data_IF_612241426777
#
_entry.id   IF_612241426777
#
_cell.length_a   1.000
_cell.length_b   1.000
_cell.length_c   1.000
_cell.angle_alpha   90.00
_cell.angle_beta   90.00
_cell.angle_gamma   90.00
#
_symmetry.space_group_name_H-M   'P 1'
#
loop_
_entity.id
_entity.type
_entity.pdbx_description
1 polymer ?
#
# COMPACT_ATOMS: atom_id res chain seq x y z
N UNK A 1 -2.79 2.48 11.06
CA UNK A 1 -1.99 1.07 10.13
C UNK A 1 -1.18 0.43 11.05
N UNK A 2 -0.57 -0.63 10.00
CA UNK A 2 0.42 -1.58 10.50
C UNK A 2 1.76 -1.13 9.51
N UNK A 3 2.84 -1.02 9.71
CA UNK A 3 4.00 -0.61 8.94
C UNK A 3 4.54 -1.92 8.63
N UNK A 4 4.38 -2.28 7.44
CA UNK A 4 4.84 -3.46 6.70
C UNK A 4 6.67 -2.99 6.36
N UNK A 5 7.42 -2.60 6.59
CA UNK A 5 8.52 -2.44 5.97
C UNK A 5 9.55 -4.03 5.56
N UNK A 6 9.72 -3.64 3.64
CA UNK A 6 10.12 -4.60 3.42
C UNK A 6 11.72 -4.94 3.73
N UNK A 7 12.44 -3.96 3.98
CA UNK A 7 13.82 -4.59 4.40
C UNK A 7 13.61 -5.10 6.12
N UNK A 8 12.53 -4.86 6.69
CA UNK A 8 12.44 -5.58 8.15
C UNK A 8 11.94 -6.75 8.13
N UNK A 9 10.67 -7.00 7.35
CA UNK A 9 9.93 -7.69 7.44
C UNK A 9 10.35 -9.85 7.17
N UNK A 10 9.93 -10.88 7.19
CA UNK A 10 10.02 -12.03 6.88
C UNK A 10 8.76 -12.34 6.42
N UNK A 11 8.15 -13.01 5.32
CA UNK A 11 6.89 -13.07 5.17
C UNK A 11 6.99 -14.79 5.32
N UNK A 12 6.13 -15.46 6.00
CA UNK A 12 6.36 -17.20 6.54
C UNK A 12 5.21 -17.39 5.37
N UNK A 13 5.46 -18.23 4.41
CA UNK A 13 4.63 -19.04 3.57
C UNK A 13 4.83 -20.70 4.25
N UNK A 14 3.50 -21.36 4.08
CA UNK A 14 3.42 -22.91 3.78
C UNK A 14 4.21 -23.30 2.94
N UNK A 15 5.20 -24.43 2.86
CA UNK A 15 6.33 -25.05 2.04
C UNK A 15 5.06 -26.25 1.52
N UNK A 16 4.39 -26.76 1.75
CA UNK A 16 3.24 -27.14 0.63
C UNK A 16 2.78 -26.66 -0.31
N UNK A 17 2.16 -25.42 0.07
CA UNK A 17 1.03 -24.33 -0.85
C UNK A 17 1.97 -23.84 -1.75
N UNK A 18 3.26 -23.44 -1.41
CA UNK A 18 3.80 -22.59 -1.78
C UNK A 18 4.52 -23.57 -3.12
N UNK A 19 4.90 -25.02 -3.09
CA UNK A 19 5.53 -26.25 -3.86
C UNK A 19 3.96 -26.28 -4.73
N UNK A 20 2.90 -26.15 -4.37
CA UNK A 20 1.60 -26.25 -4.97
C UNK A 20 1.96 -25.44 -5.95
N UNK A 21 1.57 -24.06 -5.69
CA UNK A 21 1.64 -22.64 -6.56
C UNK A 21 2.77 -22.90 -7.85
N UNK A 22 3.99 -23.05 -7.25
CA UNK A 22 4.85 -23.09 -8.56
C UNK A 22 5.28 -24.25 -9.45
N UNK A 23 4.21 -25.68 -8.86
CA UNK A 23 4.08 -26.39 -9.84
C UNK A 23 2.87 -26.55 -10.88
N UNK A 24 1.81 -25.50 -10.01
CA UNK A 24 1.07 -25.50 -10.89
C UNK A 24 0.40 -24.98 -12.08
N UNK A 25 2.10 -24.45 -12.64
CA UNK A 25 1.89 -23.52 -14.32
C UNK A 25 1.35 -22.49 -14.32
N UNK A 26 0.67 -22.04 -13.31
CA UNK A 26 -0.28 -20.72 -13.19
C UNK A 26 0.32 -19.67 -12.75
N UNK A 27 -0.10 -18.23 -13.31
CA UNK A 27 0.11 -17.56 -12.47
C UNK A 27 -0.54 -17.20 -10.91
N UNK A 28 0.37 -16.79 -9.90
CA UNK A 28 -0.11 -16.39 -8.55
C UNK A 28 0.61 -15.60 -7.73
N UNK A 29 -0.02 -15.18 -6.56
CA UNK A 29 0.74 -13.86 -5.90
C UNK A 29 0.79 -14.61 -4.75
N UNK A 30 1.44 -13.99 -3.96
CA UNK A 30 2.18 -14.26 -2.22
C UNK A 30 1.61 -13.49 -1.96
N UNK A 31 0.49 -13.29 -1.07
CA UNK A 31 0.30 -12.00 -0.01
C UNK A 31 1.26 -11.40 0.95
N UNK A 32 0.99 -10.46 1.68
CA UNK A 32 2.14 -10.17 2.76
C UNK A 32 1.61 -11.06 3.46
N UNK A 33 0.67 -11.55 4.37
CA UNK A 33 0.50 -12.21 5.11
C UNK A 33 0.92 -13.77 4.56
N UNK A 34 1.82 -14.34 3.48
CA UNK A 34 2.65 -15.08 3.09
C UNK A 34 1.14 -16.12 2.69
N UNK A 35 -0.34 -15.57 2.25
CA UNK A 35 -0.99 -16.15 1.47
C UNK A 35 -0.92 -16.65 0.40
N UNK A 36 -1.54 -17.73 -0.23
CA UNK A 36 -1.35 -17.83 -2.00
C UNK A 36 -2.24 -17.70 -2.25
N UNK A 37 -2.37 -16.37 -3.75
CA UNK A 37 -3.57 -16.24 -4.53
C UNK A 37 -3.56 -17.00 -5.67
N UNK A 38 -4.36 -17.12 -6.65
CA UNK A 38 -4.03 -17.53 -8.18
C UNK A 38 -5.10 -16.67 -8.83
N UNK A 39 -5.23 -16.52 -9.83
CA UNK A 39 -5.79 -15.22 -10.90
C UNK A 39 -7.07 -15.88 -10.84
N UNK A 40 -8.22 -14.86 -10.65
CA UNK A 40 -8.26 -13.58 -10.98
C UNK A 40 -7.28 -13.06 -9.33
N UNK A 41 -6.96 -12.12 -9.50
CA UNK A 41 -6.01 -11.34 -8.05
C UNK A 41 -7.16 -10.31 -7.28
N UNK A 42 -7.48 -10.53 -6.15
CA UNK A 42 -8.19 -9.48 -5.76
C UNK A 42 -7.80 -7.83 -5.88
N UNK A 43 -8.93 -6.62 -6.05
CA UNK A 43 -8.18 -5.32 -5.89
C UNK A 43 -7.58 -5.20 -4.77
N UNK A 44 -8.17 -5.77 -3.49
CA UNK A 44 -7.88 -5.68 -2.31
C UNK A 44 -6.28 -6.29 -1.80
N UNK A 45 -5.87 -7.42 -2.81
CA UNK A 45 -4.81 -7.64 -2.25
C UNK A 45 -3.64 -7.44 -2.28
N UNK A 46 -2.66 -7.24 -0.86
CA UNK A 46 -1.17 -6.47 -0.85
C UNK A 46 -0.60 -7.63 -1.32
N UNK A 47 0.40 -7.94 -2.34
CA UNK A 47 1.19 -8.91 -2.83
C UNK A 47 2.55 -8.52 -2.42
N UNK A 48 3.24 -9.54 -1.99
CA UNK A 48 4.85 -9.43 -2.20
C UNK A 48 5.41 -9.98 -3.17
N UNK A 49 4.71 -11.12 -4.18
CA UNK A 49 5.21 -11.23 -5.33
C UNK A 49 4.21 -11.67 -6.10
N UNK A 50 4.08 -11.74 -7.61
CA UNK A 50 3.50 -12.11 -8.52
C UNK A 50 3.85 -12.53 -9.83
N UNK A 51 3.36 -13.66 -10.26
CA UNK A 51 4.07 -14.26 -11.29
C UNK A 51 3.78 -16.32 -11.80
N UNK A 52 4.80 -16.35 -12.42
CA UNK A 52 4.48 -17.99 -12.70
C UNK A 52 5.62 -18.34 -12.57
N UNK A 53 5.93 -19.76 -12.39
CA UNK A 53 7.03 -20.71 -12.73
C UNK A 53 6.97 -21.35 -13.40
N UNK A 54 7.66 -21.47 -14.93
CA UNK A 54 7.82 -21.98 -15.85
C UNK A 54 8.27 -23.36 -15.66
N UNK A 55 7.38 -24.45 -16.25
CA UNK A 55 7.95 -25.78 -15.74
C UNK A 55 9.31 -26.31 -16.52
N UNK A 56 9.79 -27.13 -15.96
CA UNK A 56 10.85 -27.62 -16.34
C UNK A 56 11.06 -28.05 -17.77
N UNK A 57 12.05 -27.77 -18.60
CA UNK A 57 12.52 -28.50 -20.23
C UNK A 57 12.26 -29.68 -20.00
N UNK A 58 11.62 -30.39 -20.69
CA UNK A 58 11.73 -31.95 -21.32
C UNK A 58 13.00 -32.24 -21.63
N UNK A 59 14.17 -31.25 -21.99
CA UNK A 59 15.12 -31.60 -22.65
C UNK A 59 15.94 -31.23 -21.00
N UNK A 60 15.88 -30.36 -20.22
CA UNK A 60 16.58 -30.44 -18.84
C UNK A 60 17.06 -31.94 -18.30
N UNK A 61 18.72 -31.98 -17.86
CA UNK A 61 19.01 -32.57 -16.94
C UNK A 61 18.84 -32.54 -15.83
N UNK A 62 18.43 -30.92 -15.37
CA UNK A 62 18.02 -30.71 -14.08
C UNK A 62 16.46 -31.64 -13.81
N UNK A 63 16.49 -32.32 -12.37
CA UNK A 63 15.25 -32.80 -12.31
C UNK A 63 14.15 -32.43 -11.39
N UNK A 64 14.78 -30.92 -10.77
CA UNK A 64 14.31 -30.43 -9.91
C UNK A 64 14.76 -28.67 -9.69
N UNK A 65 14.29 -27.75 -9.52
CA UNK A 65 14.98 -26.44 -9.05
C UNK A 65 14.60 -26.32 -7.75
N UNK A 66 16.09 -25.82 -7.14
CA UNK A 66 16.55 -25.35 -5.51
C UNK A 66 14.90 -24.02 -5.58
N UNK A 67 14.39 -24.27 -4.15
CA UNK A 67 13.02 -23.25 -3.89
C UNK A 67 13.53 -21.91 -3.95
N UNK A 68 14.82 -21.83 -3.38
CA UNK A 68 15.79 -20.37 -3.00
C UNK A 68 15.45 -19.70 -4.52
N UNK A 69 15.54 -20.33 -5.88
CA UNK A 69 15.27 -19.45 -7.49
C UNK A 69 13.95 -19.83 -7.76
N UNK A 70 13.24 -20.30 -7.32
CA UNK A 70 11.85 -20.52 -8.19
C UNK A 70 11.02 -19.21 -8.64
N UNK A 71 11.30 -18.11 -7.40
CA UNK A 71 10.29 -16.92 -8.03
C UNK A 71 11.69 -15.39 -7.90
N UNK A 72 12.65 -16.09 -8.16
CA UNK A 72 14.37 -15.23 -8.74
C UNK A 72 14.76 -15.00 -7.94
N UNK A 73 16.06 -13.80 -8.04
CA UNK A 73 17.30 -13.92 -7.14
C UNK A 73 16.97 -12.75 -6.31
N UNK A 74 15.68 -11.65 -6.49
CA UNK A 74 15.88 -10.45 -5.91
C UNK A 74 15.15 -11.37 -4.54
N UNK A 75 14.63 -12.69 -4.09
CA UNK A 75 14.02 -12.89 -3.14
C UNK A 75 15.12 -13.96 -2.44
N UNK A 76 15.40 -13.84 -0.86
CA UNK A 76 16.17 -14.75 -0.46
C UNK A 76 15.09 -15.68 0.44
N UNK A 77 14.96 -16.85 -0.08
CA UNK A 77 13.95 -18.15 1.02
C UNK A 77 15.09 -18.81 1.58
N UNK A 78 14.71 -18.89 2.74
CA UNK A 78 15.04 -20.11 3.44
C UNK A 78 13.71 -20.99 3.94
N UNK A 79 14.42 -22.43 4.27
CA UNK A 79 13.03 -23.70 4.00
C UNK A 79 13.66 -23.62 5.89
N UNK A 80 12.31 -23.71 6.79
CA UNK A 80 12.33 -24.52 8.27
C UNK A 80 11.26 -24.97 8.48
N UNK A 81 11.98 -26.27 8.26
CA UNK A 81 10.58 -27.03 8.23
C UNK A 81 9.75 -27.20 7.50
N UNK A 82 8.81 -26.83 7.57
CA UNK A 82 6.73 -26.85 6.88
C UNK A 82 7.01 -25.31 6.24
N UNK A 83 7.76 -24.77 6.59
CA UNK A 83 7.71 -23.01 6.37
C UNK A 83 8.80 -22.79 5.47
N UNK A 84 8.55 -21.43 4.79
CA UNK A 84 9.29 -20.63 4.14
C UNK A 84 9.52 -19.24 4.79
N UNK A 85 10.70 -18.97 4.90
CA UNK A 85 11.07 -17.74 4.99
C UNK A 85 11.44 -17.06 4.35
N UNK A 86 10.48 -15.89 3.52
CA UNK A 86 10.70 -15.04 2.38
C UNK A 86 11.14 -13.83 2.64
N UNK A 87 12.17 -13.01 2.37
CA UNK A 87 12.91 -11.91 2.69
C UNK A 87 12.90 -11.20 0.85
N UNK A 88 11.99 -10.24 1.20
CA UNK A 88 11.57 -9.48 -0.26
C UNK A 88 12.26 -8.24 -1.18
N UNK A 89 12.83 -7.90 0.40
CA UNK A 89 13.66 -6.44 0.09
C UNK A 89 13.86 -6.24 -1.33
N UNK A 90 15.29 -7.17 -1.47
CA UNK A 90 15.71 -6.86 -2.60
C UNK A 90 14.76 -6.78 -4.36
N UNK A 91 13.15 -7.07 -4.28
CA UNK A 91 12.45 -7.24 -4.90
C UNK A 91 11.55 -5.83 -4.84
N UNK A 92 11.86 -4.96 -4.13
CA UNK A 92 10.84 -4.08 -3.55
C UNK A 92 10.50 -3.28 -4.78
N UNK A 93 10.72 -2.98 -5.88
CA UNK A 93 10.76 -1.66 -7.07
C UNK A 93 9.28 -2.86 -7.76
N UNK A 94 9.68 -4.20 -8.06
CA UNK A 94 8.55 -4.89 -8.36
C UNK A 94 7.28 -4.80 -7.96
N UNK A 95 7.20 -5.25 -6.15
CA UNK A 95 6.66 -5.03 -5.39
C UNK A 95 5.63 -3.83 -5.09
N UNK A 96 6.36 -2.86 -5.30
CA UNK A 96 5.43 -1.24 -5.71
C UNK A 96 4.42 -1.83 -6.86
N UNK A 97 5.15 -1.82 -7.76
CA UNK A 97 4.11 -2.15 -9.59
C UNK A 97 3.20 -2.91 -9.57
N UNK A 98 3.27 -3.88 -8.27
CA UNK A 98 2.22 -4.66 -8.32
C UNK A 98 1.28 -4.22 -7.77
N UNK A 99 1.33 -3.17 -6.78
CA UNK A 99 0.14 -2.85 -5.70
C UNK A 99 0.25 -1.19 -5.62
N UNK A 100 0.46 -0.42 -6.67
CA UNK A 100 0.56 0.97 -7.00
C UNK A 100 -0.83 0.72 -7.08
N UNK A 101 -1.47 0.18 -8.00
CA UNK A 101 -2.89 0.29 -8.75
C UNK A 101 -4.11 -0.42 -7.46
N UNK A 102 -3.75 -0.61 -6.53
CA UNK A 102 -5.01 -1.26 -5.32
C UNK A 102 -4.58 -0.46 -4.09
N UNK A 103 -3.59 0.50 -3.68
CA UNK A 103 -3.20 1.26 -3.43
C UNK A 103 -4.37 2.41 -2.90
N UNK A 104 -4.62 2.70 -1.96
CA UNK A 104 -5.83 3.87 -1.52
C UNK A 104 -4.65 5.62 -1.68
N UNK A 105 -3.46 5.56 -1.54
CA UNK A 105 -2.27 6.27 -1.32
C UNK A 105 -1.15 5.78 -2.23
N UNK A 106 -0.32 6.71 -2.94
CA UNK A 106 0.63 6.67 -3.17
C UNK A 106 1.75 7.59 -2.71
N UNK A 107 3.03 7.24 -2.14
CA UNK A 107 3.87 7.83 -1.38
C UNK A 107 5.05 7.30 -1.49
N UNK A 108 5.34 7.02 -2.42
CA UNK A 108 6.83 6.50 -3.50
C UNK A 108 7.68 8.02 -4.17
N UNK A 109 6.71 8.89 -4.42
CA UNK A 109 7.67 9.92 -5.30
C UNK A 109 8.10 10.78 -4.35
N UNK A 110 8.82 12.11 -4.91
CA UNK A 110 9.68 12.96 -3.90
C UNK A 110 8.59 14.42 -3.97
N UNK A 111 7.75 14.04 -4.09
CA UNK A 111 6.54 15.40 -4.14
C UNK A 111 5.50 14.79 -3.52
N UNK A 112 5.47 13.71 -3.00
CA UNK A 112 4.33 13.40 -2.10
C UNK A 112 3.11 12.74 -2.63
N UNK A 113 2.37 13.07 -1.75
CA UNK A 113 0.99 12.38 -2.61
C UNK A 113 0.31 13.17 -3.38
N UNK A 114 -0.45 12.71 -4.61
CA UNK A 114 -0.56 13.54 -5.69
C UNK A 114 -2.45 13.00 -5.48
N UNK A 115 -2.72 12.08 -4.75
CA UNK A 115 -4.32 11.58 -5.18
C UNK A 115 -4.55 10.45 -4.45
N UNK A 116 -6.02 10.29 -4.42
CA UNK A 116 -6.75 9.30 -3.57
C UNK A 116 -7.16 8.33 -4.87
N UNK A 117 -6.68 7.12 -4.74
CA UNK A 117 -7.81 6.03 -5.21
C UNK A 117 -9.18 6.15 -5.50
N UNK A 118 -9.82 6.24 -4.06
CA UNK A 118 -11.03 6.59 -4.08
C UNK A 118 -11.46 7.66 -4.00
N UNK A 119 -12.40 7.44 -4.94
CA UNK A 119 -13.12 9.10 -5.32
C UNK A 119 -14.10 10.23 -4.26
N UNK A 120 -14.76 9.57 -3.53
CA UNK A 120 -14.91 10.65 -2.45
C UNK A 120 -14.18 10.86 -1.19
N UNK A 121 -12.46 10.01 -1.21
CA UNK A 121 -11.83 10.33 -0.36
C UNK A 121 -10.96 11.89 -1.20
N UNK A 122 -11.22 11.66 -2.80
CA UNK A 122 -10.24 12.43 -3.48
C UNK A 122 -11.39 13.49 -3.49
N UNK A 123 -12.79 13.25 -3.59
CA UNK A 123 -13.18 14.98 -3.38
C UNK A 123 -12.88 15.63 -2.11
N UNK A 124 -12.89 14.85 -0.87
CA UNK A 124 -12.38 15.48 0.48
C UNK A 124 -10.95 15.90 0.23
N UNK A 125 -9.97 15.45 -0.23
CA UNK A 125 -8.62 15.92 -0.57
C UNK A 125 -8.76 17.28 -1.18
N UNK A 126 -9.16 17.13 -2.27
CA UNK A 126 -9.59 18.57 -3.20
C UNK A 126 -10.09 19.14 -2.77
N UNK A 127 -11.36 19.61 -2.02
CA UNK A 127 -12.03 20.59 -1.62
C UNK A 127 -11.12 20.83 0.24
N UNK A 128 -10.26 20.42 0.89
CA UNK A 128 -9.66 20.20 1.86
C UNK A 128 -8.51 21.43 1.30
N UNK A 129 -7.47 21.30 -0.07
CA UNK A 129 -6.79 22.40 0.02
C UNK A 129 -6.46 23.29 0.01
N UNK A 130 -8.03 23.82 -0.43
CA UNK A 130 -8.65 25.13 -0.38
C UNK A 130 -8.28 26.09 0.74
N UNK A 131 -8.16 25.28 1.99
CA UNK A 131 -8.19 25.30 2.83
C UNK A 131 -6.63 25.15 3.60
N UNK A 132 -5.31 24.88 2.70
CA UNK A 132 -4.09 24.44 2.89
C UNK A 132 -4.46 23.10 3.65
N UNK A 133 -5.10 22.75 3.43
CA UNK A 133 -4.83 21.08 3.91
C UNK A 133 -4.59 19.98 3.28
N UNK A 134 -2.74 19.88 2.76
CA UNK A 134 -2.74 18.59 2.39
C UNK A 134 -3.22 17.24 2.34
N UNK A 135 -2.85 16.42 1.36
CA UNK A 135 -3.12 14.91 1.43
C UNK A 135 -2.02 14.26 2.21
N UNK A 136 -0.83 14.56 2.64
CA UNK A 136 -0.35 14.32 4.15
C UNK A 136 -0.96 14.66 5.12
N UNK A 137 -1.53 15.38 5.31
CA UNK A 137 -2.01 15.69 6.30
C UNK A 137 -3.29 14.92 6.82
N UNK A 138 -3.95 14.40 5.93
CA UNK A 138 -4.91 13.78 6.14
C UNK A 138 -4.94 12.10 5.71
N UNK A 139 -3.51 11.64 5.16
CA UNK A 139 -3.16 10.68 5.31
C UNK A 139 -2.51 10.02 6.99
N UNK A 140 -1.77 11.35 6.94
CA UNK A 140 -1.22 10.91 9.03
C UNK A 140 -2.47 10.66 9.87
N UNK A 141 -3.79 10.96 9.50
CA UNK A 141 -4.80 10.66 10.47
C UNK A 141 -4.94 9.30 10.04
N UNK A 142 -4.83 8.64 8.96
CA UNK A 142 -5.37 7.16 8.44
C UNK A 142 -4.22 6.13 9.14
N UNK A 143 -2.91 7.06 8.82
CA UNK A 143 -1.97 5.93 9.36
C UNK A 143 -1.87 5.95 10.77
N UNK A 144 -2.52 6.81 11.32
CA UNK A 144 -2.65 6.58 13.15
C UNK A 144 -4.04 5.91 13.55
N UNK A 145 -5.20 6.21 12.85
CA UNK A 145 -6.62 5.67 13.03
C UNK A 145 -7.07 4.51 12.52
N UNK A 146 -6.24 4.47 11.31
CA UNK A 146 -6.93 3.22 10.21
C UNK A 146 -6.84 2.33 10.61
N UNK A 147 -7.61 0.62 10.80
CA UNK A 147 -6.82 -0.66 10.72
C UNK A 147 -6.42 -0.91 8.59
N UNK A 148 -4.94 -1.14 8.58
CA UNK A 148 -4.64 -1.35 7.27
C UNK A 148 -3.28 -1.62 7.10
N UNK A 149 -2.39 -1.64 6.20
CA UNK A 149 -0.90 -1.91 5.95
C UNK A 149 -0.07 -0.53 4.99
N UNK A 150 0.67 -0.16 6.12
CA UNK A 150 1.61 0.62 4.95
C UNK A 150 2.84 -0.28 4.92
N UNK A 151 2.83 -0.42 3.20
CA UNK A 151 3.86 -1.25 2.54
C UNK A 151 5.08 -0.65 2.09
N UNK A 152 6.26 -0.36 2.45
CA UNK A 152 7.31 0.61 2.37
C UNK A 152 8.27 0.00 2.47
N UNK A 153 9.32 0.47 1.86
CA UNK A 153 10.58 0.87 2.15
C UNK A 153 11.16 1.67 2.82
N UNK A 154 11.61 1.93 3.66
CA UNK A 154 12.42 2.65 5.14
C UNK A 154 13.77 2.28 5.66
N UNK A 155 14.81 3.16 5.38
CA UNK A 155 16.12 2.50 5.95
C UNK A 155 16.38 4.31 6.27
N UNK A 156 17.32 4.25 7.67
CA UNK A 156 17.65 5.85 7.89
C UNK A 156 18.58 6.01 7.07
N UNK A 157 19.99 5.35 6.83
CA UNK A 157 20.96 6.26 6.60
C UNK A 157 21.44 5.71 5.18
N UNK A 158 21.35 6.42 4.28
CA UNK A 158 20.95 7.25 4.11
C UNK A 158 19.39 7.12 3.65
N UNK A 159 18.35 8.33 4.61
CA UNK A 159 17.23 8.59 4.97
C UNK A 159 16.73 8.18 3.61
N UNK A 160 15.84 7.06 3.28
CA UNK A 160 15.26 7.13 2.20
C UNK A 160 13.65 6.35 3.11
N UNK A 161 12.43 6.58 2.43
CA UNK A 161 11.15 6.53 2.60
C UNK A 161 10.27 6.13 1.16
N UNK A 162 9.89 5.33 0.58
CA UNK A 162 8.78 5.28 -0.19
C UNK A 162 7.53 4.37 -0.15
N UNK A 163 6.51 4.63 -0.08
CA UNK A 163 5.45 3.78 0.84
C UNK A 163 4.12 3.67 0.13
N UNK A 164 3.37 2.85 0.41
CA UNK A 164 1.67 2.58 -0.58
C UNK A 164 1.09 2.28 0.85
N UNK A 165 0.00 3.34 0.62
CA UNK A 165 -1.43 2.78 1.85
C UNK A 165 -2.05 2.05 1.56
N UNK A 166 -3.05 1.06 2.13
CA UNK A 166 -3.89 0.23 2.24
C UNK A 166 -4.46 0.18 3.49
N UNK A 167 -6.04 0.98 3.31
CA UNK A 167 -6.82 0.65 5.00
C UNK A 167 -7.79 -0.45 4.71
N UNK A 168 -7.93 -1.08 5.38
CA UNK A 168 -9.46 -2.00 4.80
C UNK A 168 -10.53 -1.72 5.18
N UNK A 169 -11.09 -0.83 5.86
CA UNK A 169 -12.49 -0.01 5.51
C UNK A 169 -12.27 1.28 5.04
N UNK A 170 -12.42 1.45 3.85
CA UNK A 170 -12.93 2.55 3.15
C UNK A 170 -13.49 3.69 3.83
N UNK A 171 -14.61 3.45 3.98
CA UNK A 171 -15.87 4.09 4.75
C UNK A 171 -15.25 4.26 5.97
N UNK A 172 -14.92 3.90 6.91
CA UNK A 172 -14.10 4.32 7.87
C UNK A 172 -13.13 5.42 7.91
N UNK A 173 -11.78 5.15 6.54
CA UNK A 173 -11.16 6.55 6.83
C UNK A 173 -11.67 7.71 5.89
N UNK A 174 -13.32 7.42 4.76
CA UNK A 174 -13.21 8.51 4.94
C UNK A 174 -14.38 9.62 5.95
N UNK A 175 -15.13 8.84 6.28
CA UNK A 175 -15.20 9.57 7.75
C UNK A 175 -14.16 9.89 8.88
N UNK A 176 -12.67 9.38 8.77
CA UNK A 176 -12.15 9.98 9.76
C UNK A 176 -11.19 11.21 9.10
N UNK A 177 -11.17 10.77 7.43
CA UNK A 177 -10.78 12.25 6.68
C UNK A 177 -11.79 13.34 7.01
N UNK A 178 -12.74 13.37 6.36
CA UNK A 178 -13.90 13.81 6.30
C UNK A 178 -13.83 14.59 8.10
N UNK A 179 -13.63 14.18 9.42
CA UNK A 179 -14.13 14.54 10.75
C UNK A 179 -12.61 15.60 10.75
N UNK A 180 -11.27 15.49 10.38
CA UNK A 180 -10.05 15.75 10.42
C UNK A 180 -10.50 17.20 9.54
N UNK A 181 -10.53 17.27 8.88
CA UNK A 181 -10.88 18.48 7.49
C UNK A 181 -11.82 18.78 8.18
N UNK A 182 -12.98 18.80 8.26
CA UNK A 182 -14.09 19.47 9.08
C UNK A 182 -14.06 20.17 10.19
N UNK A 183 -12.99 19.68 10.80
CA UNK A 183 -12.34 20.43 12.28
C UNK A 183 -11.48 21.32 12.01
N UNK A 184 -10.50 20.93 11.53
CA UNK A 184 -9.57 22.06 10.97
C UNK A 184 -10.10 23.25 10.24
N UNK A 185 -11.14 22.81 9.17
CA UNK A 185 -11.42 24.30 8.37
C UNK A 185 -12.59 25.17 9.25
N UNK A 186 -12.91 24.43 10.31
CA UNK A 186 -13.79 25.28 11.26
C UNK A 186 -12.85 25.92 12.00
N UNK A 187 -12.04 25.81 12.48
CA UNK A 187 -10.55 26.15 13.11
C UNK A 187 -10.36 27.35 12.81
N UNK A 188 -10.01 26.86 11.76
CA UNK A 188 -9.54 28.42 10.08
C UNK A 188 -10.34 29.26 10.06
N UNK A 189 -11.47 28.91 9.98
CA UNK A 189 -12.87 30.00 9.62
C UNK A 189 -12.74 30.45 10.84
N UNK A 190 -12.43 30.19 12.26
CA UNK A 190 -12.82 30.88 13.85
C UNK A 190 -11.14 31.67 13.80
N UNK A 191 -10.18 31.55 13.67
CA UNK A 191 -8.91 31.87 14.00
C UNK A 191 -8.31 32.31 13.38
N UNK A 192 -7.94 31.87 11.28
CA UNK A 192 -7.14 31.95 10.87
C UNK A 192 -7.46 34.03 10.22
N UNK A 193 -6.38 34.43 10.12
CA UNK A 193 -7.40 36.12 9.40
C UNK A 193 -7.19 36.02 8.27
N UNK A 194 -6.23 35.05 7.46
CA UNK A 194 -6.36 34.56 5.79
C UNK A 194 -7.87 34.33 4.94
N UNK A 195 -8.74 33.09 6.40
CA UNK A 195 -9.60 33.19 5.47
C UNK A 195 -10.82 34.40 6.37
N UNK A 196 -10.42 35.38 6.77
CA UNK A 196 -11.88 36.23 6.93
C UNK A 196 -13.11 36.60 5.90
N UNK A 197 -12.31 36.64 4.56
CA UNK A 197 -13.46 36.62 3.62
C UNK A 197 -12.75 35.51 2.40
N UNK A 198 -13.46 34.56 2.44
CA UNK A 198 -14.09 33.87 1.18
C UNK A 198 -13.63 33.96 0.49
N UNK A 199 -13.40 33.30 -0.72
CA UNK A 199 -13.37 33.41 -2.16
C UNK A 199 -13.84 31.99 -2.33
N UNK A 200 -14.63 32.36 -3.87
CA UNK A 200 -15.65 31.06 -4.21
C UNK A 200 -15.75 29.78 -4.04
N UNK A 201 -14.36 29.40 -4.19
CA UNK A 201 -13.89 28.07 -3.89
C UNK A 201 -13.70 27.67 -2.63
N UNK A 202 -13.06 28.44 -1.70
CA UNK A 202 -13.27 28.26 -0.14
C UNK A 202 -14.44 28.10 0.22
N UNK A 203 -15.67 28.86 -0.27
CA UNK A 203 -16.73 28.77 0.19
C UNK A 203 -17.39 27.82 -0.17
N UNK A 204 -17.34 27.27 -1.72
CA UNK A 204 -17.72 26.21 -1.91
C UNK A 204 -17.39 24.43 -0.83
N UNK A 205 -16.10 24.81 -0.58
CA UNK A 205 -15.07 23.80 0.16
C UNK A 205 -15.90 24.16 1.64
N UNK A 206 -16.48 25.25 2.17
CA UNK A 206 -16.63 25.40 3.52
C UNK A 206 -17.82 24.78 3.61
N UNK A 207 -18.59 25.10 2.30
CA UNK A 207 -20.04 24.18 2.66
C UNK A 207 -19.90 22.48 2.57
N UNK A 208 -19.48 21.80 1.62
CA UNK A 208 -19.01 20.55 1.49
C UNK A 208 -18.51 20.02 2.67
N UNK A 209 -17.38 20.13 3.81
CA UNK A 209 -17.78 20.08 5.14
C UNK A 209 -18.25 20.25 6.15
N UNK A 210 -19.77 21.19 5.70
CA UNK A 210 -20.26 21.80 7.04
C UNK A 210 -19.85 22.51 7.38
N UNK A 211 -19.00 23.18 7.53
CA UNK A 211 -18.27 24.03 8.75
C UNK A 211 -19.07 25.61 8.68
N UNK A 212 -20.14 25.72 8.22
CA UNK A 212 -20.82 27.14 7.93
C UNK A 212 -22.05 27.07 7.95
#
# INVERSE_FOLDING_TARGET
>A
MKKFNLFKEIIIVSKSDFLRAVNSAKRFAIAYNGEIHYEPLPHTLISIYEGSVAPLSPLSTDLSRPIASMIGDNYRIVEDDDRLLIKASGAWQSIIGYNQKRSLYDDTSGDGIAEFSDKPLEDIGWHATEFNIGYRDIVEQFEAQCEGILLCIEQEEPYQFSGLGFVFDVEHARQIGFDYCAATIKDKLENDEDFTTLTDDEAEAAEFFKAV
#
